data_IF_626802671873
#
_entry.id   IF_626802671873
#
_cell.length_a   1.000
_cell.length_b   1.000
_cell.length_c   1.000
_cell.angle_alpha   90.00
_cell.angle_beta   90.00
_cell.angle_gamma   90.00
#
_symmetry.space_group_name_H-M   'P 1'
#
loop_
_entity.id
_entity.type
_entity.pdbx_description
1 polymer ?
#
# COMPACT_ATOMS: atom_id res chain seq x y z
N UNK A 1 25.91 52.07 4.91
CA UNK A 1 25.15 51.07 4.11
C UNK A 1 24.37 50.47 5.59
N UNK A 2 22.95 50.27 5.05
CA UNK A 2 21.70 49.43 6.03
C UNK A 2 22.09 48.06 5.77
N UNK A 3 22.35 47.43 7.10
CA UNK A 3 22.89 46.02 7.18
C UNK A 3 21.79 45.36 7.78
N UNK A 4 20.77 45.39 6.40
CA UNK A 4 19.59 44.61 6.86
C UNK A 4 19.42 43.01 7.91
N UNK A 5 18.78 43.16 9.03
CA UNK A 5 18.83 41.67 9.80
C UNK A 5 18.44 40.48 8.74
N UNK A 6 18.95 39.52 9.10
CA UNK A 6 19.07 38.23 8.20
C UNK A 6 17.95 38.06 8.56
N UNK A 7 16.70 37.35 8.10
CA UNK A 7 15.79 36.56 8.19
C UNK A 7 15.67 35.26 8.96
N UNK A 8 15.09 34.73 9.98
CA UNK A 8 15.36 33.73 10.32
C UNK A 8 14.78 32.35 8.83
N UNK A 9 16.08 31.65 9.50
CA UNK A 9 15.91 30.38 7.89
C UNK A 9 14.57 29.82 7.87
N UNK A 10 14.47 28.56 7.18
CA UNK A 10 13.38 28.07 7.29
C UNK A 10 13.26 27.22 8.26
N UNK A 11 14.47 26.40 8.84
CA UNK A 11 14.64 25.52 9.95
C UNK A 11 14.01 26.29 11.01
N UNK A 12 14.47 27.41 11.36
CA UNK A 12 14.37 28.08 12.66
C UNK A 12 12.67 28.43 12.59
N UNK A 13 11.95 29.04 11.38
CA UNK A 13 10.53 29.07 11.60
C UNK A 13 9.52 27.92 11.18
N UNK A 14 10.63 26.54 10.64
CA UNK A 14 9.50 25.05 10.56
C UNK A 14 9.56 24.40 11.75
N UNK A 15 8.44 24.24 12.56
CA UNK A 15 8.31 23.23 13.05
C UNK A 15 7.36 21.96 12.62
N UNK A 16 7.73 21.01 12.63
CA UNK A 16 6.65 20.17 12.53
C UNK A 16 5.55 19.74 13.52
N UNK A 17 4.06 20.01 13.37
CA UNK A 17 3.25 20.19 14.29
C UNK A 17 2.92 18.91 15.22
N UNK A 18 3.44 17.50 15.13
CA UNK A 18 3.41 16.55 15.06
C UNK A 18 4.64 15.53 14.19
N UNK A 19 5.63 15.46 15.48
CA UNK A 19 6.87 14.30 15.13
C UNK A 19 6.72 13.46 16.10
N UNK A 20 6.66 11.98 15.81
CA UNK A 20 6.53 10.56 16.68
C UNK A 20 7.54 10.80 17.66
N UNK A 21 8.09 10.51 18.48
CA UNK A 21 8.58 10.44 19.40
C UNK A 21 9.81 9.89 19.15
N UNK A 22 11.34 10.49 19.02
CA UNK A 22 12.38 9.84 18.73
C UNK A 22 12.82 8.44 19.78
N UNK A 23 12.97 7.28 18.75
CA UNK A 23 13.65 6.07 19.12
C UNK A 23 12.03 5.00 19.48
N UNK A 24 10.81 5.46 18.84
CA UNK A 24 10.14 4.75 18.87
C UNK A 24 10.08 3.85 17.84
N UNK A 25 10.13 2.45 18.07
CA UNK A 25 10.07 1.20 16.84
C UNK A 25 8.35 1.51 16.51
N UNK A 26 8.54 1.46 15.46
CA UNK A 26 7.43 0.87 15.12
C UNK A 26 6.83 -0.87 14.37
N UNK A 27 5.27 -0.77 15.01
CA UNK A 27 4.86 -1.97 14.78
C UNK A 27 4.52 -2.13 13.21
N UNK A 28 5.35 -3.51 12.56
CA UNK A 28 4.63 -3.40 10.99
C UNK A 28 3.48 -2.96 10.30
N UNK A 29 2.39 -2.63 11.05
CA UNK A 29 1.10 -2.27 10.86
C UNK A 29 1.04 -0.50 10.82
N UNK A 30 2.02 -0.09 11.39
CA UNK A 30 2.13 1.36 11.99
C UNK A 30 3.32 1.50 10.86
N UNK A 31 4.00 0.86 10.73
CA UNK A 31 4.91 1.61 9.78
C UNK A 31 4.35 1.47 8.01
N UNK A 32 3.46 0.44 7.97
CA UNK A 32 2.46 0.79 6.86
C UNK A 32 1.79 1.90 6.57
N UNK A 33 1.20 2.30 7.46
CA UNK A 33 -0.26 3.35 7.54
C UNK A 33 0.72 4.23 7.52
N UNK A 34 2.03 4.85 7.59
CA UNK A 34 2.88 6.16 7.56
C UNK A 34 3.22 5.92 5.99
N UNK A 35 3.53 4.70 5.86
CA UNK A 35 3.86 4.31 4.18
C UNK A 35 2.89 4.96 3.21
N UNK A 36 1.49 4.72 3.71
CA UNK A 36 0.60 4.84 2.88
C UNK A 36 -0.06 6.08 2.97
N UNK A 37 0.35 7.14 3.72
CA UNK A 37 0.06 8.65 4.55
C UNK A 37 1.14 9.34 2.97
N UNK A 38 2.58 8.71 3.12
CA UNK A 38 3.24 9.54 2.93
C UNK A 38 2.86 9.48 1.36
N UNK A 39 2.82 8.57 0.81
CA UNK A 39 2.57 8.30 -0.78
C UNK A 39 1.19 9.40 -0.85
N UNK A 40 0.17 9.23 -0.41
CA UNK A 40 -1.39 10.14 -0.21
C UNK A 40 -0.66 11.22 -0.21
N UNK A 41 0.49 11.85 0.36
CA UNK A 41 1.11 13.67 0.60
C UNK A 41 1.35 13.81 -0.94
N UNK A 42 2.34 12.92 -1.69
CA UNK A 42 3.23 12.91 -2.75
C UNK A 42 2.00 12.72 -4.07
N UNK A 43 1.00 12.60 -4.10
CA UNK A 43 0.15 12.41 -4.96
C UNK A 43 -0.10 11.25 -5.88
N UNK A 44 0.61 10.15 -5.07
CA UNK A 44 0.56 8.45 -5.85
C UNK A 44 -1.17 7.73 -5.19
N UNK A 45 -1.77 8.25 -4.52
CA UNK A 45 -3.13 7.91 -4.09
C UNK A 45 -4.31 8.89 -5.57
N UNK A 46 -5.01 7.50 -6.21
CA UNK A 46 -5.36 8.25 -7.26
C UNK A 46 -6.83 7.48 -6.76
N UNK A 47 -7.92 8.51 -5.99
CA UNK A 47 -9.16 8.11 -5.54
C UNK A 47 -9.06 7.09 -4.89
N UNK A 48 -10.12 6.06 -4.67
CA UNK A 48 -9.93 4.98 -3.96
C UNK A 48 -9.13 3.86 -4.46
N UNK A 49 -8.18 3.97 -6.07
CA UNK A 49 -7.75 2.81 -6.07
C UNK A 49 -6.94 2.63 -5.63
N UNK A 50 -6.08 1.48 -5.51
CA UNK A 50 -4.28 0.83 -5.15
C UNK A 50 -3.94 -0.01 -4.19
N UNK A 51 -3.21 -1.01 -4.09
CA UNK A 51 -3.49 -1.81 -2.96
C UNK A 51 -2.04 -1.89 -2.65
N UNK A 52 -1.40 -1.89 -1.59
CA UNK A 52 -0.07 -1.86 -1.14
C UNK A 52 -0.46 -3.66 -0.50
N UNK A 53 0.48 -4.62 -0.96
CA UNK A 53 0.63 -5.78 0.08
C UNK A 53 1.69 -5.96 0.68
N UNK A 54 1.76 -5.99 1.61
CA UNK A 54 3.38 -6.59 2.02
C UNK A 54 3.10 -7.66 2.74
N UNK A 55 4.50 -8.76 3.22
CA UNK A 55 4.69 -9.96 3.64
C UNK A 55 6.02 -9.20 4.37
N UNK A 56 5.83 -9.29 5.93
CA UNK A 56 7.08 -9.22 7.07
C UNK A 56 7.98 -10.48 6.50
N UNK A 57 8.84 -10.61 7.17
CA UNK A 57 9.69 -11.71 6.65
C UNK A 57 9.73 -12.77 7.12
N UNK A 58 9.55 -13.79 7.38
CA UNK A 58 9.61 -14.72 8.44
C UNK A 58 7.72 -15.60 8.35
N UNK A 59 7.13 -14.54 8.27
CA UNK A 59 5.20 -14.68 8.19
C UNK A 59 4.85 -15.25 6.56
N UNK A 60 3.86 -16.07 7.00
CA UNK A 60 3.18 -16.48 5.81
C UNK A 60 1.70 -15.79 5.41
N UNK A 61 1.48 -14.74 6.28
CA UNK A 61 0.30 -13.97 5.86
C UNK A 61 0.69 -12.30 5.49
N UNK A 62 -0.21 -11.80 4.83
CA UNK A 62 0.61 -10.62 4.37
C UNK A 62 -0.74 -9.63 4.80
N UNK A 63 -0.23 -8.33 5.16
CA UNK A 63 -0.82 -7.29 5.67
C UNK A 63 -1.25 -6.35 3.97
N UNK A 64 -2.61 -6.06 3.97
CA UNK A 64 -3.29 -5.80 2.68
C UNK A 64 -4.07 -4.22 4.25
N UNK A 65 -4.18 -2.91 2.85
CA UNK A 65 -4.87 -1.82 3.16
C UNK A 65 -6.45 -2.56 2.69
N UNK A 66 -7.41 -2.36 3.44
CA UNK A 66 -8.96 -2.54 3.60
C UNK A 66 -9.48 -1.35 2.40
N UNK A 67 -10.58 -2.18 1.28
CA UNK A 67 -10.80 -1.32 0.69
C UNK A 67 -12.34 -0.54 1.12
N UNK A 68 -12.31 1.18 0.75
CA UNK A 68 -13.29 1.96 1.51
C UNK A 68 -12.67 2.99 2.04
N UNK A 69 -11.66 2.69 2.64
CA UNK A 69 -10.46 3.84 2.81
C UNK A 69 -10.20 4.82 2.26
N UNK A 70 -9.81 5.62 2.21
CA UNK A 70 -9.11 6.68 2.08
C UNK A 70 -7.53 6.29 2.52
N UNK A 71 -6.55 6.46 1.53
CA UNK A 71 -5.18 6.63 2.14
C UNK A 71 -4.46 7.24 3.03
N UNK A 72 -5.10 8.66 3.26
CA UNK A 72 -5.04 9.51 4.14
C UNK A 72 -5.35 9.52 5.61
N UNK A 73 -6.39 8.25 5.44
CA UNK A 73 -7.19 8.09 6.87
C UNK A 73 -6.80 6.67 7.55
N UNK A 74 -6.02 5.92 6.74
CA UNK A 74 -5.36 4.23 6.90
C UNK A 74 -4.51 4.78 8.23
N UNK A 75 -5.47 3.99 9.58
CA UNK A 75 -4.71 3.38 10.82
C UNK A 75 -3.97 2.08 10.64
N UNK A 76 -3.19 2.01 11.73
CA UNK A 76 -2.80 0.66 11.80
C UNK A 76 -3.28 -0.48 12.10
N UNK A 77 -4.86 -0.45 12.82
CA UNK A 77 -5.99 -1.28 12.91
C UNK A 77 -6.31 -1.34 11.63
N UNK A 78 -6.70 -1.35 10.78
CA UNK A 78 -7.51 -1.52 9.23
C UNK A 78 -7.09 -2.17 9.04
N UNK A 79 -5.83 -2.64 9.14
CA UNK A 79 -5.23 -3.96 8.10
C UNK A 79 -5.96 -5.38 8.22
N UNK A 80 -6.04 -6.09 6.58
CA UNK A 80 -6.56 -6.98 6.59
C UNK A 80 -5.11 -8.15 7.14
N UNK A 81 -5.42 -9.03 7.06
CA UNK A 81 -4.37 -9.97 7.43
C UNK A 81 -4.78 -11.32 6.35
N UNK A 82 -4.09 -11.49 4.78
CA UNK A 82 -4.44 -12.67 4.09
C UNK A 82 -2.82 -13.53 4.11
N UNK A 83 -3.38 -14.83 4.49
CA UNK A 83 -2.55 -15.92 4.23
C UNK A 83 -2.59 -16.51 2.95
N UNK A 84 -1.55 -16.52 2.28
CA UNK A 84 -0.84 -17.73 1.31
C UNK A 84 -1.37 -18.58 1.79
N UNK A 85 -2.51 -19.10 1.48
CA UNK A 85 -2.44 -20.75 1.21
C UNK A 85 -1.60 -21.40 -0.14
N UNK A 86 -0.49 -22.40 0.81
CA UNK A 86 0.16 -23.43 -0.23
C UNK A 86 -0.47 -23.97 -0.99
N UNK A 87 -0.40 -23.82 -2.01
CA UNK A 87 -1.01 -24.65 -3.22
C UNK A 87 -0.24 -26.13 -2.54
N UNK A 88 -0.91 -26.56 -1.51
CA UNK A 88 -0.76 -28.33 -0.83
C UNK A 88 -1.46 -29.49 -1.49
N UNK A 89 -2.24 -29.20 -2.53
CA UNK A 89 -3.26 -30.07 -2.93
C UNK A 89 -2.52 -30.82 -4.41
N UNK A 90 -2.41 -31.73 -5.36
CA UNK A 90 -2.13 -32.34 -6.35
C UNK A 90 -2.83 -31.24 -7.18
N UNK A 91 -2.11 -30.87 -8.40
CA UNK A 91 -2.35 -30.31 -9.61
C UNK A 91 -3.64 -30.49 -9.98
N UNK A 92 -4.84 -29.87 -10.39
CA UNK A 92 -6.13 -30.33 -10.96
C UNK A 92 -5.39 -31.24 -12.30
N UNK A 93 -5.64 -32.07 -12.08
CA UNK A 93 -5.15 -32.90 -13.67
C UNK A 93 -6.44 -32.18 -14.76
N UNK A 94 -6.31 -31.34 -15.87
CA UNK A 94 -7.11 -30.91 -16.77
C UNK A 94 -6.94 -29.81 -17.17
N UNK A 95 -5.55 -29.23 -17.36
CA UNK A 95 -5.27 -28.11 -18.41
C UNK A 95 -4.17 -28.95 -19.19
N UNK A 96 -4.73 -29.67 -19.87
CA UNK A 96 -3.63 -29.71 -21.59
C UNK A 96 -3.71 -28.76 -22.16
N UNK A 97 -2.17 -28.34 -22.90
CA UNK A 97 -1.97 -27.13 -23.37
C UNK A 97 -2.70 -27.04 -24.89
N UNK A 98 -4.04 -26.82 -24.76
CA UNK A 98 -4.71 -27.58 -26.05
C UNK A 98 -6.67 -27.41 -26.16
N UNK A 99 -6.93 -27.26 -24.67
CA UNK A 99 -8.30 -26.98 -24.62
C UNK A 99 -8.76 -26.02 -24.63
N UNK A 100 -9.96 -25.95 -25.94
CA UNK A 100 -10.48 -24.80 -26.30
C UNK A 100 -10.77 -23.84 -24.95
N UNK A 101 -10.18 -22.81 -25.29
CA UNK A 101 -11.33 -21.50 -24.31
C UNK A 101 -12.66 -21.15 -24.76
N UNK A 102 -13.59 -21.43 -23.23
CA UNK A 102 -14.57 -21.56 -23.29
C UNK A 102 -15.54 -19.60 -24.11
N UNK A 103 -14.56 -19.13 -24.82
CA UNK A 103 -15.19 -17.73 -24.98
C UNK A 103 -14.71 -17.69 -26.38
N UNK A 104 -14.50 -18.02 -27.50
CA UNK A 104 -14.40 -18.23 -29.00
C UNK A 104 -15.69 -18.35 -29.36
N UNK A 105 -15.85 -16.94 -29.46
CA UNK A 105 -17.34 -16.54 -30.07
C UNK A 105 -17.45 -16.37 -31.50
N UNK A 106 -18.47 -16.98 -31.89
CA UNK A 106 -19.02 -17.15 -33.07
C UNK A 106 -18.65 -16.41 -34.63
N UNK A 107 -18.76 -17.05 -35.52
CA UNK A 107 -18.38 -16.04 -36.90
C UNK A 107 -19.79 -15.84 -37.14
N UNK A 108 -19.42 -14.53 -37.78
CA UNK A 108 -20.15 -13.32 -37.92
C UNK A 108 -20.92 -13.74 -39.89
N UNK A 109 -21.60 -13.50 -40.18
CA UNK A 109 -22.98 -13.73 -41.20
C UNK A 109 -21.83 -13.15 -42.30
N UNK A 110 -22.13 -13.86 -43.63
CA UNK A 110 -21.45 -13.19 -45.03
C UNK A 110 -23.06 -13.53 -45.53
#
# INVERSE_FOLDING_TARGET
>A
MNTAEPRPGGLEVWAPAVMPPIGVELSDAQALAVAFRHLAAIGFAENMAGHITWQPNGHTDMLVNPWGLWWQELTAFGYLRGGRRRASGPRPLGCHPGDPHPYRTAPGPG
#
